data_IF_731354747678
#
_entry.id   IF_731354747678
#
_cell.length_a   1.000
_cell.length_b   1.000
_cell.length_c   1.000
_cell.angle_alpha   90.00
_cell.angle_beta   90.00
_cell.angle_gamma   90.00
#
_symmetry.space_group_name_H-M   'P 1'
#
loop_
_entity.id
_entity.type
_entity.pdbx_description
1 polymer ?
#
# COMPACT_ATOMS: atom_id res chain seq x y z
N UNK A 1 -0.70 -37.60 18.21
CA UNK A 1 -1.59 -36.02 19.03
C UNK A 1 -0.63 -35.06 19.29
N UNK A 2 0.06 -35.02 20.31
CA UNK A 2 0.65 -34.19 20.88
C UNK A 2 2.07 -34.14 19.64
N UNK A 3 2.65 -34.48 19.24
CA UNK A 3 3.98 -34.19 18.50
C UNK A 3 3.55 -33.66 17.45
N UNK A 4 2.15 -33.46 16.52
CA UNK A 4 2.36 -33.00 15.62
C UNK A 4 1.49 -31.41 15.98
N UNK A 5 1.25 -31.45 17.21
CA UNK A 5 0.90 -29.35 17.53
C UNK A 5 2.14 -29.34 18.03
N UNK A 6 3.05 -30.10 18.46
CA UNK A 6 4.38 -29.53 18.92
C UNK A 6 5.51 -29.01 17.47
N UNK A 7 5.05 -30.00 16.46
CA UNK A 7 6.10 -29.67 15.14
C UNK A 7 4.93 -27.96 14.54
N UNK A 8 4.01 -28.11 14.32
CA UNK A 8 2.99 -26.66 14.18
C UNK A 8 3.90 -25.85 14.53
N UNK A 9 3.87 -25.27 16.25
CA UNK A 9 4.01 -24.64 16.99
C UNK A 9 5.74 -23.92 16.80
N UNK A 10 6.98 -25.36 16.27
CA UNK A 10 8.04 -24.64 16.06
C UNK A 10 7.78 -24.04 14.82
N UNK A 11 7.36 -24.91 13.79
CA UNK A 11 7.12 -23.99 12.59
C UNK A 11 6.60 -22.78 12.46
N UNK A 12 5.91 -22.62 12.91
CA UNK A 12 5.59 -21.56 13.58
C UNK A 12 6.41 -20.51 14.28
N UNK A 13 7.15 -20.89 14.96
CA UNK A 13 8.04 -20.35 15.78
C UNK A 13 9.11 -19.06 14.53
N UNK A 14 9.40 -20.25 13.85
CA UNK A 14 10.33 -19.56 12.75
C UNK A 14 9.72 -18.11 11.60
N UNK A 15 10.07 -17.20 11.53
CA UNK A 15 9.54 -16.12 10.47
C UNK A 15 8.86 -16.96 9.24
N UNK A 16 7.37 -16.45 9.12
CA UNK A 16 7.16 -16.52 8.19
C UNK A 16 7.57 -16.49 6.95
N UNK A 17 7.79 -17.37 6.16
CA UNK A 17 9.19 -17.11 4.92
C UNK A 17 8.36 -17.53 3.42
N UNK A 18 8.27 -16.49 2.87
CA UNK A 18 7.48 -16.79 1.37
C UNK A 18 7.80 -18.01 0.31
N UNK A 19 9.11 -17.81 0.87
CA UNK A 19 9.77 -20.25 0.40
C UNK A 19 9.02 -21.20 0.83
N UNK A 20 8.13 -20.43 2.23
CA UNK A 20 7.14 -22.00 2.89
C UNK A 20 5.86 -21.76 2.09
N UNK A 21 5.04 -20.25 1.36
CA UNK A 21 3.91 -20.80 1.01
C UNK A 21 4.50 -21.34 -0.79
N UNK A 22 5.48 -21.22 -1.08
CA UNK A 22 5.69 -21.71 -2.44
C UNK A 22 6.33 -23.23 -2.10
N UNK A 23 6.62 -23.81 -1.03
CA UNK A 23 7.06 -24.96 -0.82
C UNK A 23 5.71 -25.93 -0.70
N UNK A 24 4.81 -25.39 0.05
CA UNK A 24 3.34 -25.99 0.18
C UNK A 24 2.53 -25.61 -0.97
N UNK A 25 2.75 -24.81 -1.95
CA UNK A 25 2.26 -24.52 -3.27
C UNK A 25 2.78 -25.33 -4.26
N UNK A 26 4.29 -26.14 -4.40
CA UNK A 26 4.87 -27.16 -4.89
C UNK A 26 4.30 -28.45 -4.40
N UNK A 27 4.06 -28.23 -3.26
CA UNK A 27 4.22 -30.21 -2.58
C UNK A 27 2.41 -30.52 -3.34
N UNK A 28 1.52 -29.30 -3.57
CA UNK A 28 0.13 -29.75 -4.09
C UNK A 28 0.46 -29.93 -5.40
N UNK A 29 1.07 -30.98 -6.10
CA UNK A 29 1.66 -31.21 -7.23
C UNK A 29 0.23 -31.41 -8.56
N UNK A 30 -0.95 -31.63 -8.35
CA UNK A 30 -1.98 -31.68 -9.50
C UNK A 30 -3.17 -30.70 -9.08
N UNK A 31 -2.85 -29.70 -8.98
CA UNK A 31 -3.34 -28.14 -8.92
C UNK A 31 -2.59 -27.05 -10.26
N UNK A 32 -3.76 -26.80 -11.53
CA UNK A 32 -3.26 -26.54 -12.79
C UNK A 32 -2.34 -24.93 -11.83
N UNK A 33 -1.85 -24.47 -12.72
CA UNK A 33 -1.19 -23.33 -12.61
C UNK A 33 -2.08 -22.79 -12.18
N UNK A 34 -2.38 -21.65 -11.20
CA UNK A 34 -3.21 -20.72 -10.91
C UNK A 34 -3.24 -19.41 -12.01
N UNK A 35 -3.97 -19.41 -12.38
CA UNK A 35 -4.52 -18.12 -13.18
C UNK A 35 -3.84 -16.84 -12.47
N UNK A 36 -3.22 -15.55 -13.15
CA UNK A 36 -2.58 -14.44 -12.72
C UNK A 36 -3.96 -13.78 -12.24
N UNK A 37 -4.10 -13.87 -10.56
CA UNK A 37 -5.36 -13.19 -9.90
C UNK A 37 -4.71 -11.72 -9.52
N UNK A 38 -5.89 -10.82 -10.28
CA UNK A 38 -6.38 -9.41 -9.57
C UNK A 38 -7.54 -9.12 -8.80
N UNK A 39 -7.50 -9.09 -7.63
CA UNK A 39 -8.72 -8.42 -6.81
C UNK A 39 -8.92 -7.11 -7.05
N UNK A 40 -10.27 -6.68 -7.69
CA UNK A 40 -10.39 -5.44 -7.58
C UNK A 40 -11.10 -4.76 -6.20
N UNK A 41 -10.62 -4.07 -5.62
CA UNK A 41 -10.99 -3.40 -4.54
C UNK A 41 -11.18 -1.86 -4.41
N UNK A 42 -11.99 -1.69 -5.79
CA UNK A 42 -12.59 -0.08 -5.75
C UNK A 42 -12.46 0.79 -5.57
N UNK A 43 -10.95 0.88 -5.44
CA UNK A 43 -9.73 2.45 -5.46
C UNK A 43 -8.44 1.89 -6.48
N UNK A 44 -7.98 0.04 -6.54
CA UNK A 44 -7.43 -0.28 -7.43
C UNK A 44 -7.67 -1.86 -7.54
N UNK A 45 -6.51 -2.36 -7.99
CA UNK A 45 -6.24 -4.21 -7.65
C UNK A 45 -5.19 -4.23 -6.68
N UNK A 46 -5.60 -5.41 -6.06
CA UNK A 46 -4.43 -6.01 -5.50
C UNK A 46 -4.38 -6.98 -5.77
N UNK A 47 -3.00 -7.42 -6.89
CA UNK A 47 -2.32 -8.30 -7.76
C UNK A 47 -1.56 -9.14 -6.60
N UNK A 48 -2.42 -10.79 -6.62
CA UNK A 48 -1.64 -11.77 -5.88
C UNK A 48 -0.33 -12.43 -6.82
N UNK A 49 1.07 -11.82 -6.13
CA UNK A 49 2.29 -11.78 -7.16
C UNK A 49 2.52 -13.18 -6.93
N UNK A 50 2.58 -14.03 -6.22
CA UNK A 50 2.70 -15.59 -6.19
C UNK A 50 1.85 -16.42 -7.30
N UNK A 51 0.47 -16.21 -8.00
CA UNK A 51 -0.29 -16.47 -9.05
C UNK A 51 -0.13 -16.27 -10.57
N UNK A 52 1.33 -15.23 -10.47
CA UNK A 52 1.75 -14.63 -11.68
C UNK A 52 2.76 -16.01 -11.67
N UNK A 53 3.20 -16.53 -12.97
CA UNK A 53 3.69 -17.06 -13.76
C UNK A 53 5.50 -16.86 -13.80
N UNK A 54 5.23 -15.81 -13.96
CA UNK A 54 6.59 -15.10 -14.17
C UNK A 54 6.32 -13.52 -13.68
N UNK A 55 7.54 -12.66 -13.51
CA UNK A 55 8.30 -11.34 -13.79
C UNK A 55 7.54 -10.25 -14.22
N UNK A 56 7.62 -10.79 -15.59
CA UNK A 56 7.56 -10.15 -16.64
C UNK A 56 5.88 -9.64 -16.32
N UNK A 57 5.41 -10.65 -16.42
CA UNK A 57 3.68 -10.81 -16.36
C UNK A 57 3.20 -10.14 -15.24
N UNK A 58 3.67 -10.08 -14.17
CA UNK A 58 3.42 -9.24 -12.91
C UNK A 58 3.78 -7.87 -12.82
N UNK A 59 5.21 -7.41 -13.40
CA UNK A 59 5.26 -6.07 -14.28
C UNK A 59 4.46 -5.94 -15.08
N UNK A 60 3.99 -6.17 -16.17
CA UNK A 60 2.81 -5.43 -17.19
C UNK A 60 1.52 -5.62 -16.46
N UNK A 61 1.01 -6.25 -15.77
CA UNK A 61 -0.02 -6.13 -15.14
C UNK A 61 0.25 -4.68 -13.87
N UNK A 62 1.13 -4.69 -13.02
CA UNK A 62 1.47 -3.29 -12.37
C UNK A 62 0.96 -2.26 -13.65
N UNK A 63 1.38 -2.37 -14.45
CA UNK A 63 1.70 -1.14 -15.77
C UNK A 63 0.39 -0.66 -15.95
N UNK A 64 -0.26 -1.82 -15.98
CA UNK A 64 -1.47 -1.01 -16.89
C UNK A 64 -2.68 -0.82 -15.66
N UNK A 65 -1.90 -0.18 -14.63
CA UNK A 65 -2.95 0.12 -14.05
C UNK A 65 -3.75 1.41 -14.48
N UNK A 66 -5.03 1.94 -14.51
CA UNK A 66 -5.44 2.83 -15.13
C UNK A 66 -5.31 3.98 -13.80
N UNK A 67 -5.73 5.40 -15.02
CA UNK A 67 -5.65 6.50 -14.23
C UNK A 67 -6.74 6.69 -13.09
N UNK A 68 -6.11 7.11 -11.79
CA UNK A 68 -7.24 7.34 -10.64
C UNK A 68 -7.03 6.04 -9.99
N UNK A 69 -6.73 4.61 -10.45
CA UNK A 69 -6.54 3.60 -9.50
C UNK A 69 -4.92 3.64 -9.07
N UNK A 70 -4.80 2.44 -8.09
CA UNK A 70 -3.78 2.36 -7.10
C UNK A 70 -3.58 0.83 -7.19
N UNK A 71 -2.80 0.16 -7.86
CA UNK A 71 -2.34 -1.14 -7.67
C UNK A 71 -1.29 -1.31 -6.56
N UNK A 72 -1.57 -2.57 -5.90
CA UNK A 72 -0.53 -3.40 -5.17
C UNK A 72 -0.73 -4.59 -5.69
N UNK A 73 1.15 -5.04 -5.64
CA UNK A 73 1.45 -6.40 -6.00
C UNK A 73 2.03 -6.23 -4.57
N UNK A 74 1.03 -7.69 -3.99
CA UNK A 74 1.87 -8.48 -2.41
C UNK A 74 1.72 -9.73 -2.94
N UNK A 75 2.76 -10.08 -1.97
CA UNK A 75 3.30 -11.73 -1.76
C UNK A 75 3.91 -11.78 -3.07
N UNK A 76 5.06 -11.40 -3.35
CA UNK A 76 5.77 -10.94 -4.51
C UNK A 76 6.96 -11.92 -4.15
N UNK A 77 7.55 -12.60 -4.98
CA UNK A 77 8.63 -13.90 -4.55
C UNK A 77 9.83 -13.57 -4.51
N UNK A 78 10.34 -12.46 -5.78
CA UNK A 78 11.32 -12.12 -6.45
C UNK A 78 11.27 -10.74 -6.93
N UNK A 79 10.91 -9.77 -5.75
CA UNK A 79 10.52 -8.35 -5.97
C UNK A 79 11.68 -7.78 -6.65
N UNK A 80 12.97 -8.18 -6.53
CA UNK A 80 14.05 -7.62 -7.35
C UNK A 80 13.77 -8.00 -9.08
N UNK A 81 13.72 -9.00 -9.37
CA UNK A 81 13.10 -9.43 -10.45
C UNK A 81 12.17 -9.03 -11.12
N UNK A 82 10.79 -8.35 -10.66
CA UNK A 82 9.46 -7.40 -11.44
C UNK A 82 10.09 -6.31 -11.24
N UNK A 83 11.23 -5.58 -10.79
CA UNK A 83 11.61 -4.21 -10.52
C UNK A 83 12.64 -4.08 -11.41
N UNK A 84 13.46 -5.13 -12.22
CA UNK A 84 14.16 -5.28 -12.97
C UNK A 84 13.40 -5.26 -14.38
N UNK A 85 12.03 -5.58 -14.63
CA UNK A 85 11.35 -5.92 -15.93
C UNK A 85 11.19 -4.04 -16.13
N UNK A 86 10.91 -3.18 -15.24
CA UNK A 86 10.36 -1.92 -15.34
C UNK A 86 10.85 -1.15 -14.17
N UNK A 87 12.27 -1.04 -14.18
CA UNK A 87 12.65 0.38 -13.10
C UNK A 87 12.21 1.26 -13.26
N UNK A 88 12.41 1.98 -13.86
CA UNK A 88 11.92 3.32 -14.24
C UNK A 88 10.18 3.64 -13.80
N UNK A 89 9.60 2.46 -13.82
CA UNK A 89 7.89 2.76 -13.78
C UNK A 89 7.32 1.79 -12.31
N UNK A 90 8.46 1.43 -11.59
CA UNK A 90 7.96 0.15 -10.63
C UNK A 90 9.06 0.92 -9.35
N UNK A 91 8.42 0.66 -8.31
CA UNK A 91 9.10 0.76 -6.67
C UNK A 91 8.79 -0.33 -5.89
N UNK A 92 9.38 -0.63 -4.91
CA UNK A 92 9.51 -1.20 -3.96
C UNK A 92 8.25 -0.19 -3.03
N UNK A 93 7.59 -0.34 -2.55
CA UNK A 93 6.67 -0.08 -1.63
C UNK A 93 7.25 -0.20 -0.36
N UNK A 94 7.46 1.14 0.53
CA UNK A 94 8.40 1.50 1.74
C UNK A 94 7.06 1.07 2.72
N UNK A 95 6.59 0.18 2.96
CA UNK A 95 5.56 -0.52 3.51
C UNK A 95 6.30 -1.88 4.45
N UNK A 96 6.02 -1.99 5.52
CA UNK A 96 6.30 -3.33 6.46
C UNK A 96 4.76 -4.24 6.47
N UNK A 97 5.05 -5.20 5.92
CA UNK A 97 3.86 -6.33 6.22
C UNK A 97 4.09 -6.94 7.12
N UNK A 98 2.63 -6.75 8.34
CA UNK A 98 2.37 -7.45 9.74
C UNK A 98 1.32 -8.83 9.15
N UNK A 99 1.99 -9.82 10.42
CA UNK A 99 1.09 -11.27 10.37
C UNK A 99 0.57 -11.54 11.76
N UNK A 100 -0.79 -11.92 12.16
CA UNK A 100 -1.41 -11.97 13.73
C UNK A 100 -1.64 -13.19 12.87
N UNK A 101 -1.24 -14.60 13.44
CA UNK A 101 -1.60 -15.66 13.97
C UNK A 101 -2.79 -15.78 14.93
N UNK A 102 -4.19 -16.44 14.37
CA UNK A 102 -5.05 -16.50 14.97
C UNK A 102 -5.21 -17.78 16.34
N UNK A 103 -4.33 -18.67 16.39
CA UNK A 103 -3.93 -19.08 17.46
C UNK A 103 -3.34 -18.06 18.91
N UNK A 104 -2.56 -16.90 18.31
CA UNK A 104 -1.91 -15.96 18.94
C UNK A 104 -3.38 -14.85 19.75
N UNK A 105 -4.32 -14.94 18.89
CA UNK A 105 -5.25 -13.50 19.36
C UNK A 105 -5.38 -13.99 20.44
N UNK A 106 -6.01 -13.39 21.63
CA UNK A 106 -6.71 -12.80 22.27
C UNK A 106 -7.63 -11.94 22.67
N UNK A 107 -9.12 -12.35 23.03
CA UNK A 107 -10.24 -11.14 22.54
C UNK A 107 -10.43 -10.52 24.19
N UNK A 108 -10.83 -9.60 23.72
CA UNK A 108 -11.06 -8.21 24.68
C UNK A 108 -11.69 -8.79 25.83
N UNK A 109 -11.15 -8.30 26.81
CA UNK A 109 -11.43 -8.93 28.27
C UNK A 109 -13.20 -7.58 28.62
N UNK A 110 -13.09 -6.26 27.92
CA UNK A 110 -14.07 -5.31 28.18
C UNK A 110 -14.44 -5.03 26.72
N UNK A 111 -15.69 -4.86 26.45
CA UNK A 111 -16.44 -4.40 25.42
C UNK A 111 -16.51 -3.43 25.55
N UNK A 112 -16.31 -2.42 23.65
CA UNK A 112 -16.66 -1.24 23.48
C UNK A 112 -17.91 -1.19 23.57
N UNK A 113 -18.21 0.71 23.66
CA UNK A 113 -19.38 0.77 23.52
C UNK A 113 -19.62 2.08 22.90
N UNK A 114 -20.64 2.46 22.12
CA UNK A 114 -20.93 4.08 21.38
C UNK A 114 -21.00 3.58 20.28
N UNK A 115 -20.92 2.67 19.78
CA UNK A 115 -21.04 2.07 18.11
C UNK A 115 -20.94 0.74 18.04
N UNK A 116 -21.78 0.60 16.66
CA UNK A 116 -21.58 -0.72 16.43
C UNK A 116 -21.35 -1.02 15.18
N UNK A 117 -20.71 -2.33 15.09
CA UNK A 117 -20.30 -3.11 13.69
C UNK A 117 -20.98 -3.69 12.49
N UNK A 118 -21.29 -2.99 11.10
CA UNK A 118 -21.81 -3.65 10.42
C UNK A 118 -21.21 -3.82 9.06
N UNK A 119 -21.90 -4.35 8.13
CA UNK A 119 -21.21 -4.65 6.66
C UNK A 119 -21.61 -3.46 6.11
N UNK A 120 -20.99 -2.26 4.99
CA UNK A 120 -21.42 -1.79 3.82
C UNK A 120 -22.78 -2.69 3.05
N UNK A 121 -23.44 -1.78 2.66
CA UNK A 121 -25.06 -2.09 2.39
C UNK A 121 -25.14 -1.53 1.12
N UNK A 122 -25.48 -0.03 1.20
CA UNK A 122 -25.83 0.65 0.37
C UNK A 122 -25.39 2.22 -0.22
N UNK A 123 -25.75 2.93 -0.86
CA UNK A 123 -25.20 3.55 -1.66
C UNK A 123 -24.42 5.08 -0.84
N UNK A 124 -25.51 5.28 0.69
CA UNK A 124 -24.71 6.25 1.95
C UNK A 124 -24.03 5.51 2.73
N UNK A 125 -23.67 4.42 2.52
CA UNK A 125 -22.55 3.42 3.32
C UNK A 125 -21.14 3.83 2.34
N UNK A 126 -21.66 3.80 1.18
CA UNK A 126 -20.29 3.84 -0.03
C UNK A 126 -19.55 5.21 0.49
N UNK A 127 -20.84 6.35 0.20
CA UNK A 127 -20.05 7.77 0.28
C UNK A 127 -19.81 8.24 1.76
N UNK A 128 -20.44 7.26 2.95
CA UNK A 128 -19.59 7.93 4.42
C UNK A 128 -17.97 7.32 4.09
N UNK A 129 -17.94 6.06 3.82
CA UNK A 129 -16.70 5.48 3.33
C UNK A 129 -15.69 6.50 2.83
N UNK A 130 -16.15 7.05 1.62
CA UNK A 130 -15.13 7.72 0.58
C UNK A 130 -15.27 9.31 1.62
N UNK A 131 -15.63 9.92 2.39
CA UNK A 131 -15.71 10.99 2.82
C UNK A 131 -14.78 10.59 3.69
N UNK A 132 -14.97 9.07 4.74
CA UNK A 132 -13.46 9.10 5.34
C UNK A 132 -12.08 9.00 4.72
N UNK A 133 -12.02 8.08 3.61
CA UNK A 133 -11.03 8.01 3.16
C UNK A 133 -10.46 9.48 2.78
N UNK A 134 -11.06 10.46 1.70
CA UNK A 134 -10.84 11.61 1.37
C UNK A 134 -10.04 12.37 3.27
N UNK A 135 -10.79 12.19 4.02
CA UNK A 135 -10.07 13.29 5.40
C UNK A 135 -9.03 12.27 5.60
N UNK A 136 -8.65 10.79 5.35
CA UNK A 136 -7.50 10.43 5.58
C UNK A 136 -6.40 10.47 4.54
N UNK A 137 -6.82 11.11 3.20
CA UNK A 137 -5.35 11.20 2.64
C UNK A 137 -6.23 10.00 1.83
N UNK A 138 -6.94 8.89 1.22
CA UNK A 138 -6.71 7.86 0.83
C UNK A 138 -7.80 8.37 -0.44
N UNK A 139 -7.35 7.15 -1.49
CA UNK A 139 -7.98 7.14 -2.65
C UNK A 139 -9.66 6.38 -2.27
N UNK A 140 -10.75 7.10 -3.02
CA UNK A 140 -12.15 6.97 -2.73
C UNK A 140 -12.33 5.44 -3.32
N UNK A 141 -13.14 4.51 -2.58
CA UNK A 141 -13.90 3.29 -3.58
C UNK A 141 -14.85 3.78 -4.40
N UNK A 142 -14.58 2.92 -5.28
CA UNK A 142 -15.67 3.18 -7.01
C UNK A 142 -16.55 1.64 -6.38
N UNK A 143 -17.56 1.66 -5.80
CA UNK A 143 -18.39 -0.47 -5.85
C UNK A 143 -18.51 -0.77 -6.83
N UNK A 144 -18.80 0.24 -7.88
CA UNK A 144 -19.36 -0.92 -9.35
C UNK A 144 -17.85 -1.46 -9.82
N UNK A 145 -16.64 -1.33 -9.35
CA UNK A 145 -15.35 -1.61 -9.75
C UNK A 145 -15.24 -3.00 -8.75
N UNK A 146 -15.64 -2.94 -7.69
CA UNK A 146 -15.59 -4.28 -6.58
C UNK A 146 -15.57 -5.54 -7.35
N UNK A 147 -14.53 -6.44 -7.20
CA UNK A 147 -14.61 -7.48 -7.60
C UNK A 147 -15.78 -8.39 -6.43
N UNK A 148 -16.99 -8.85 -7.02
CA UNK A 148 -18.12 -9.30 -5.77
C UNK A 148 -17.78 -10.20 -4.73
N UNK A 149 -18.54 -9.96 -3.77
CA UNK A 149 -18.52 -10.97 -2.64
C UNK A 149 -18.35 -12.37 -3.08
N UNK A 150 -19.16 -13.14 -3.98
CA UNK A 150 -19.58 -14.25 -4.44
C UNK A 150 -18.45 -15.21 -5.49
N UNK A 151 -17.51 -13.86 -6.14
CA UNK A 151 -16.29 -14.44 -6.55
C UNK A 151 -15.27 -14.04 -5.68
N UNK A 152 -15.62 -14.13 -4.83
CA UNK A 152 -13.85 -14.04 -3.72
C UNK A 152 -13.64 -12.53 -3.55
N UNK A 153 -14.70 -11.69 -3.42
CA UNK A 153 -13.66 -10.16 -3.60
C UNK A 153 -13.59 -9.83 -2.30
N UNK A 154 -13.31 -8.37 -2.02
CA UNK A 154 -13.26 -7.97 -0.28
C UNK A 154 -14.93 -7.80 0.23
N UNK A 155 -14.65 -7.37 1.80
CA UNK A 155 -15.81 -6.96 2.39
C UNK A 155 -15.14 -5.91 3.35
N UNK A 156 -16.43 -5.04 3.00
CA UNK A 156 -16.39 -3.59 3.93
C UNK A 156 -16.96 -3.75 4.96
N UNK A 157 -16.57 -3.06 6.51
CA UNK A 157 -17.08 -3.22 8.10
C UNK A 157 -16.83 -1.58 7.77
N UNK A 158 -18.02 -0.95 8.61
CA UNK A 158 -18.32 0.27 9.09
C UNK A 158 -18.37 0.33 10.44
N UNK A 159 -17.48 1.08 10.79
CA UNK A 159 -18.56 1.38 12.80
C UNK A 159 -18.78 2.40 12.83
N UNK A 160 -20.39 2.39 12.90
CA UNK A 160 -21.66 3.34 13.35
C UNK A 160 -21.42 3.93 14.88
N UNK A 161 -21.29 4.92 14.76
CA UNK A 161 -22.05 5.67 16.15
C UNK A 161 -23.41 5.66 16.54
N UNK A 162 -23.24 5.11 17.83
CA UNK A 162 -24.94 4.53 18.08
C UNK A 162 -25.84 5.93 18.23
N UNK A 163 -25.31 6.99 18.65
CA UNK A 163 -26.18 8.50 19.21
C UNK A 163 -26.58 8.89 18.08
N UNK A 164 -25.58 9.01 17.04
CA UNK A 164 -25.68 10.21 15.61
C UNK A 164 -26.19 9.10 14.80
N UNK A 165 -25.94 7.69 14.74
CA UNK A 165 -26.08 7.29 13.14
C UNK A 165 -24.81 7.43 12.18
N UNK A 166 -23.78 8.47 12.46
CA UNK A 166 -22.62 8.67 11.85
C UNK A 166 -21.85 7.48 11.67
N UNK A 167 -21.11 7.02 10.90
CA UNK A 167 -20.33 6.25 10.11
C UNK A 167 -18.72 6.82 10.62
N UNK A 168 -18.22 6.44 11.90
CA UNK A 168 -17.07 7.17 12.51
C UNK A 168 -15.84 6.12 11.90
N UNK A 169 -15.83 4.68 11.02
CA UNK A 169 -14.93 4.07 10.61
C UNK A 169 -15.09 3.17 10.03
N UNK A 170 -14.03 2.96 8.68
CA UNK A 170 -14.09 1.80 7.92
C UNK A 170 -13.06 0.64 8.19
N UNK A 171 -13.22 -0.30 7.28
CA UNK A 171 -11.91 -1.70 7.21
C UNK A 171 -12.61 -2.85 6.11
N UNK A 172 -11.14 -2.41 5.50
CA UNK A 172 -11.57 -3.89 4.20
C UNK A 172 -10.78 -4.63 4.68
N UNK A 173 -11.53 -6.33 4.56
CA UNK A 173 -11.04 -7.72 4.71
C UNK A 173 -11.35 -8.58 3.30
N UNK A 174 -10.21 -8.86 2.76
CA UNK A 174 -9.95 -10.17 2.27
C UNK A 174 -9.94 -11.46 2.76
N UNK A 175 -10.42 -12.51 2.20
CA UNK A 175 -10.46 -13.56 2.47
C UNK A 175 -9.57 -14.36 1.26
N UNK A 176 -8.55 -15.18 1.85
CA UNK A 176 -7.23 -15.73 0.97
C UNK A 176 -8.25 -17.21 0.06
N UNK A 177 -8.73 -17.85 0.86
CA UNK A 177 -9.08 -19.42 0.73
C UNK A 177 -10.02 -18.97 -0.54
N UNK A 178 -11.33 -17.21 -0.50
CA UNK A 178 -12.19 -17.53 -1.29
C UNK A 178 -11.50 -16.66 -2.68
N UNK A 179 -10.77 -15.61 -2.09
CA UNK A 179 -10.31 -14.91 -3.11
C UNK A 179 -9.33 -15.70 -4.29
N UNK A 180 -8.21 -16.50 -3.90
CA UNK A 180 -7.10 -17.33 -4.38
C UNK A 180 -6.92 -18.90 -4.06
N UNK A 181 -7.81 -19.58 -3.27
CA UNK A 181 -8.02 -20.57 -2.81
C UNK A 181 -6.19 -20.60 -2.24
N UNK A 182 -6.01 -19.73 -1.21
CA UNK A 182 -4.97 -20.01 0.03
C UNK A 182 -4.71 -20.79 0.15
N UNK A 183 -3.52 -22.08 0.88
CA UNK A 183 -3.42 -23.24 0.87
C UNK A 183 -3.14 -23.23 2.42
N UNK A 184 -2.57 -21.90 2.83
CA UNK A 184 -2.89 -21.48 4.40
C UNK A 184 -4.00 -20.79 5.19
N UNK A 185 -5.23 -20.96 4.27
CA UNK A 185 -6.59 -20.44 4.41
C UNK A 185 -6.24 -18.93 4.96
N UNK A 186 -5.34 -17.86 4.65
CA UNK A 186 -4.99 -16.64 5.21
C UNK A 186 -6.14 -15.93 4.73
N UNK A 187 -6.43 -14.62 5.21
CA UNK A 187 -6.82 -13.35 5.00
C UNK A 187 -5.73 -12.01 5.27
N UNK A 188 -6.44 -10.96 4.35
CA UNK A 188 -5.73 -9.30 5.12
C UNK A 188 -6.77 -8.96 5.11
N UNK A 189 -6.14 -7.69 5.67
CA UNK A 189 -6.58 -6.18 6.30
C UNK A 189 -6.38 -5.09 5.43
N UNK A 190 -7.16 -4.19 4.83
CA UNK A 190 -6.78 -3.15 4.22
C UNK A 190 -7.65 -2.04 4.57
N UNK A 191 -7.17 -1.16 3.97
CA UNK A 191 -7.81 0.42 4.16
C UNK A 191 -8.76 0.65 5.52
N UNK A 192 -7.81 0.43 6.66
CA UNK A 192 -8.43 1.00 8.03
C UNK A 192 -8.14 2.62 8.01
N UNK A 193 -9.53 2.98 8.34
CA UNK A 193 -9.99 4.55 8.56
C UNK A 193 -10.70 4.82 9.78
N UNK A 194 -10.19 5.89 10.27
CA UNK A 194 -10.60 6.34 11.48
C UNK A 194 -11.54 7.46 11.42
N UNK A 195 -12.70 8.27 11.51
CA UNK A 195 -12.37 9.97 11.65
C UNK A 195 -11.69 10.39 12.44
N UNK A 196 -10.90 11.43 11.73
CA UNK A 196 -10.06 12.26 12.76
C UNK A 196 -10.65 12.71 14.07
N UNK A 197 -12.27 13.54 13.62
CA UNK A 197 -12.50 14.13 14.78
C UNK A 197 -13.47 13.59 15.85
N UNK A 198 -13.57 11.55 15.54
CA UNK A 198 -14.14 10.79 16.13
C UNK A 198 -13.87 11.16 17.94
N UNK A 199 -14.92 11.38 18.56
CA UNK A 199 -14.63 11.17 20.39
C UNK A 199 -14.66 9.65 21.18
N UNK A 200 -14.72 8.61 19.96
CA UNK A 200 -15.19 7.31 20.42
C UNK A 200 -13.58 6.88 20.38
N UNK A 201 -13.04 6.17 21.65
CA UNK A 201 -11.79 5.89 21.59
C UNK A 201 -11.95 4.38 21.56
N UNK A 202 -10.91 3.90 20.77
CA UNK A 202 -10.38 2.67 20.13
C UNK A 202 -11.53 1.98 18.90
N UNK A 203 -12.31 2.79 18.47
CA UNK A 203 -12.87 2.28 16.97
C UNK A 203 -12.43 1.40 16.59
N UNK A 204 -11.00 2.06 15.66
CA UNK A 204 -9.73 1.13 14.83
C UNK A 204 -9.03 0.09 15.45
N UNK A 205 -9.13 -0.47 16.90
CA UNK A 205 -8.63 -1.48 17.34
C UNK A 205 -10.03 -2.26 17.33
N UNK A 206 -11.26 -1.45 17.23
CA UNK A 206 -12.09 -2.57 17.27
C UNK A 206 -12.63 -3.06 16.14
N UNK A 207 -12.43 -2.20 14.75
CA UNK A 207 -12.72 -2.71 13.54
C UNK A 207 -11.36 -3.98 13.48
N UNK A 208 -10.65 -3.79 13.40
CA UNK A 208 -9.25 -4.79 13.42
C UNK A 208 -10.01 -6.06 14.14
N UNK A 209 -10.12 -6.48 15.61
CA UNK A 209 -10.47 -7.21 16.14
C UNK A 209 -11.22 -7.96 15.54
N UNK A 210 -12.64 -7.46 15.22
CA UNK A 210 -13.76 -7.72 14.49
C UNK A 210 -13.51 -8.03 13.22
N UNK A 211 -12.29 -8.06 12.43
CA UNK A 211 -11.92 -8.80 11.28
C UNK A 211 -11.38 -10.06 11.82
N UNK A 212 -10.62 -10.30 12.41
CA UNK A 212 -9.96 -10.95 13.20
C UNK A 212 -10.79 -11.95 13.40
N UNK A 213 -12.03 -11.93 14.56
CA UNK A 213 -12.64 -12.30 15.22
C UNK A 213 -14.20 -13.20 14.18
N UNK A 214 -13.88 -12.64 13.11
CA UNK A 214 -14.68 -12.66 11.47
C UNK A 214 -14.61 -13.57 11.08
N UNK A 215 -13.41 -13.75 10.52
CA UNK A 215 -12.14 -14.33 9.85
C UNK A 215 -11.91 -15.89 10.65
N UNK A 216 -11.61 -15.81 12.06
CA UNK A 216 -11.55 -16.82 13.09
C UNK A 216 -12.82 -17.66 12.86
N UNK A 217 -14.05 -17.13 12.79
CA UNK A 217 -15.40 -17.98 12.78
C UNK A 217 -15.53 -18.81 11.63
N UNK A 218 -14.21 -18.19 10.01
CA UNK A 218 -14.42 -18.29 9.26
C UNK A 218 -13.39 -19.60 8.80
N UNK A 219 -12.97 -20.28 10.07
CA UNK A 219 -11.97 -21.17 9.61
C UNK A 219 -10.40 -21.07 9.42
N UNK A 220 -10.50 -19.58 8.98
CA UNK A 220 -8.86 -19.09 8.57
C UNK A 220 -7.54 -18.96 9.78
N UNK A 221 -6.87 -19.16 9.18
CA UNK A 221 -5.23 -18.97 9.81
C UNK A 221 -4.64 -18.04 10.13
N UNK A 222 -4.45 -16.59 9.90
CA UNK A 222 -4.16 -15.51 10.19
C UNK A 222 -4.90 -14.52 9.46
N UNK A 223 -4.43 -13.13 10.00
CA UNK A 223 -4.86 -11.69 9.43
C UNK A 223 -3.22 -11.08 9.24
N UNK A 224 -3.25 -10.44 7.76
CA UNK A 224 -2.15 -10.19 7.04
C UNK A 224 -2.74 -8.28 6.81
N UNK A 225 -1.81 -7.52 7.11
CA UNK A 225 -1.41 -6.12 6.59
C UNK A 225 -0.41 -5.84 6.26
N UNK A 226 -0.93 -4.44 5.25
CA UNK A 226 0.95 -3.53 4.60
C UNK A 226 0.51 -2.26 6.06
N UNK A 227 1.55 -1.98 6.41
CA UNK A 227 1.76 -0.55 6.86
C UNK A 227 2.58 0.05 6.64
N UNK A 228 2.54 1.44 6.24
CA UNK A 228 3.74 2.79 5.71
C UNK A 228 4.44 2.57 7.13
N UNK A 229 5.92 2.74 6.44
CA UNK A 229 6.82 2.64 7.83
C UNK A 229 7.12 3.44 8.54
N UNK A 230 6.59 4.92 8.14
CA UNK A 230 6.32 6.16 9.07
C UNK A 230 5.20 6.26 9.95
N UNK A 231 4.54 5.09 9.52
CA UNK A 231 2.82 5.20 10.41
C UNK A 231 2.96 4.89 11.97
N UNK A 232 3.36 5.00 12.40
CA UNK A 232 3.78 5.18 13.80
C UNK A 232 2.81 4.59 14.64
N UNK A 233 1.53 5.44 14.21
CA UNK A 233 0.12 4.72 15.43
C UNK A 233 -0.65 3.81 14.87
N UNK A 234 -0.63 3.21 13.78
CA UNK A 234 -0.86 2.07 13.22
C UNK A 234 -0.18 1.10 13.93
N UNK A 235 1.01 1.20 13.87
CA UNK A 235 2.01 -0.02 14.31
C UNK A 235 2.05 -0.32 15.72
N UNK A 236 1.91 1.00 16.82
CA UNK A 236 1.68 1.31 17.71
C UNK A 236 -0.02 -0.13 18.24
N UNK A 237 -0.45 0.59 17.36
CA UNK A 237 -1.99 -0.65 17.50
C UNK A 237 -2.42 -1.94 17.25
N UNK A 238 -0.99 -2.33 16.13
CA UNK A 238 -1.02 -3.33 15.46
C UNK A 238 -0.03 -4.97 16.55
N UNK A 239 1.16 -3.58 17.09
CA UNK A 239 1.89 -4.60 17.90
C UNK A 239 0.71 -4.80 19.33
N UNK A 240 0.30 -3.79 19.81
CA UNK A 240 -0.59 -4.32 20.89
C UNK A 240 -1.59 -5.31 20.94
N UNK A 241 -2.03 -5.44 19.38
CA UNK A 241 -2.78 -6.88 19.15
C UNK A 241 -1.97 -7.88 18.82
N UNK A 242 -0.53 -8.25 18.53
CA UNK A 242 0.03 -8.99 18.58
C UNK A 242 0.80 -9.56 17.44
N UNK A 243 0.57 -8.27 16.37
CA UNK A 243 0.73 -8.83 15.33
C UNK A 243 2.74 -8.63 14.95
N UNK A 244 2.82 -9.57 14.39
CA UNK A 244 4.57 -9.53 14.01
C UNK A 244 4.97 -9.02 12.43
N UNK A 245 5.80 -8.86 11.92
CA UNK A 245 6.68 -8.77 10.90
C UNK A 245 7.10 -10.06 10.13
N UNK A 246 6.42 -9.75 8.90
CA UNK A 246 6.34 -10.66 7.93
C UNK A 246 7.46 -10.39 6.82
N UNK A 247 8.23 -10.90 6.29
CA UNK A 247 9.54 -10.48 5.40
C UNK A 247 8.74 -10.49 3.85
N UNK A 248 8.03 -10.06 3.54
CA UNK A 248 7.53 -9.48 2.07
C UNK A 248 7.22 -8.05 1.85
N UNK A 249 7.74 -8.04 0.76
CA UNK A 249 7.92 -6.63 0.18
C UNK A 249 6.33 -6.49 -0.64
N UNK A 250 5.92 -5.21 -1.10
CA UNK A 250 4.96 -4.70 -1.98
C UNK A 250 6.10 -4.07 -3.11
N UNK A 251 4.73 -4.43 -4.33
CA UNK A 251 5.33 -3.54 -5.14
C UNK A 251 4.06 -2.74 -6.29
N UNK A 252 4.43 -1.36 -6.27
CA UNK A 252 3.58 -0.12 -6.71
C UNK A 252 3.98 0.44 -7.97
N UNK A 253 3.32 0.92 -8.71
CA UNK A 253 3.72 2.04 -9.76
C UNK A 253 4.05 3.13 -9.78
N UNK A 254 5.20 3.96 -10.15
CA UNK A 254 5.52 5.60 -10.40
C UNK A 254 4.20 6.10 -10.74
N UNK A 255 3.51 6.78 -9.66
CA UNK A 255 2.93 7.26 -10.54
C UNK A 255 1.94 8.96 -9.41
N UNK A 256 1.09 10.22 -10.20
CA UNK A 256 1.11 11.05 -8.85
C UNK A 256 0.58 10.79 -7.83
N UNK A 257 -0.34 9.68 -7.29
CA UNK A 257 -0.76 9.29 -5.86
C UNK A 257 0.36 8.42 -4.86
N UNK A 258 1.45 7.94 -5.70
CA UNK A 258 2.62 7.38 -5.05
C UNK A 258 3.90 8.30 -4.71
N UNK A 259 3.93 9.42 -5.64
CA UNK A 259 4.92 10.29 -5.97
C UNK A 259 5.66 10.60 -4.70
N UNK A 260 4.90 10.65 -2.77
CA UNK A 260 5.76 11.27 -1.74
C UNK A 260 6.74 9.86 -1.54
N UNK A 261 6.49 8.10 -2.35
CA UNK A 261 6.45 7.21 -1.82
C UNK A 261 8.22 6.87 -2.50
N UNK A 262 8.10 6.91 -3.82
CA UNK A 262 9.27 7.43 -4.01
C UNK A 262 10.22 8.14 -4.67
N UNK A 263 9.85 9.36 -4.05
CA UNK A 263 11.38 10.52 -4.42
C UNK A 263 11.82 11.06 -3.56
N UNK A 264 11.51 10.61 -2.03
CA UNK A 264 12.07 10.94 -1.00
C UNK A 264 12.03 12.39 -0.31
N UNK A 265 12.87 12.74 0.71
CA UNK A 265 12.88 14.21 1.23
C UNK A 265 13.12 14.43 0.02
N UNK A 266 12.92 16.05 -0.86
CA UNK A 266 13.37 16.95 -1.66
C UNK A 266 14.49 17.72 -1.10
N UNK A 267 14.82 18.56 -1.89
CA UNK A 267 16.34 19.52 -1.26
C UNK A 267 15.30 20.27 -0.16
N UNK A 268 15.42 20.68 0.76
CA UNK A 268 15.09 21.64 2.04
C UNK A 268 15.06 23.04 2.01
N UNK A 269 16.04 23.50 0.63
CA UNK A 269 16.31 24.76 0.07
C UNK A 269 15.48 25.92 -0.11
N UNK A 270 14.72 27.02 0.07
CA UNK A 270 14.01 27.78 -0.49
C UNK A 270 14.46 28.07 -2.02
N UNK A 271 14.11 27.48 -2.85
CA UNK A 271 14.54 27.95 -4.18
C UNK A 271 13.03 29.10 -4.64
N UNK A 272 13.96 29.74 -5.54
CA UNK A 272 12.96 30.88 -6.36
C UNK A 272 11.88 30.20 -7.18
N UNK A 273 10.55 30.44 -7.49
CA UNK A 273 9.46 29.05 -8.58
C UNK A 273 10.27 29.10 -9.60
N UNK A 274 11.30 29.73 -10.37
CA UNK A 274 12.05 29.06 -11.10
C UNK A 274 12.45 27.94 -11.61
N UNK A 275 13.14 28.11 -10.47
CA UNK A 275 14.11 26.59 -10.07
C UNK A 275 13.51 25.95 -9.56
N UNK A 276 12.21 26.02 -8.41
CA UNK A 276 11.48 25.07 -7.81
C UNK A 276 11.12 23.93 -8.92
N UNK A 277 10.33 24.52 -9.67
CA UNK A 277 9.53 23.87 -10.51
C UNK A 277 10.31 23.17 -11.78
N UNK A 278 11.70 23.44 -12.13
CA UNK A 278 12.53 22.30 -12.59
C UNK A 278 13.12 21.31 -11.77
N UNK A 279 13.20 21.32 -10.65
CA UNK A 279 13.98 20.70 -9.40
C UNK A 279 12.60 19.29 -8.97
N UNK A 280 11.78 20.02 -9.07
CA UNK A 280 10.43 19.06 -8.47
C UNK A 280 10.28 18.30 -9.92
N UNK A 281 10.22 19.00 -11.14
CA UNK A 281 10.29 18.09 -12.29
C UNK A 281 11.27 17.34 -12.79
N UNK A 282 12.85 17.28 -12.32
CA UNK A 282 14.03 16.72 -12.38
C UNK A 282 13.81 15.74 -11.28
N UNK A 283 13.17 15.39 -10.04
CA UNK A 283 13.18 14.81 -9.05
C UNK A 283 11.92 13.84 -9.39
N UNK A 284 10.97 14.29 -9.76
CA UNK A 284 10.11 13.12 -10.67
C UNK A 284 10.15 12.18 -11.43
N UNK A 285 11.35 12.49 -12.50
CA UNK A 285 12.10 12.04 -13.37
C UNK A 285 13.10 10.84 -12.79
N UNK A 286 13.42 11.17 -11.46
CA UNK A 286 14.56 10.04 -10.85
C UNK A 286 16.07 11.11 -11.70
N UNK A 287 16.09 12.21 -11.31
CA UNK A 287 17.20 12.91 -11.61
C UNK A 287 17.44 13.73 -10.45
N UNK A 288 18.65 13.70 -10.20
CA UNK A 288 19.27 14.20 -8.60
C UNK A 288 19.51 15.20 -8.89
N UNK A 289 19.05 15.86 -7.97
CA UNK A 289 19.46 17.67 -7.97
C UNK A 289 20.18 18.01 -6.81
N UNK A 290 21.63 18.56 -6.44
CA UNK A 290 22.09 19.20 -5.31
C UNK A 290 21.57 20.91 -5.77
N UNK A 291 21.37 21.50 -4.64
CA UNK A 291 21.42 23.01 -4.66
C UNK A 291 22.55 23.20 -4.11
N UNK A 292 22.91 23.96 -4.72
CA UNK A 292 24.61 24.58 -4.79
C UNK A 292 24.27 25.90 -4.32
N UNK A 293 23.84 26.97 -4.63
CA UNK A 293 23.14 28.48 -3.91
C UNK A 293 21.47 28.39 -4.38
N UNK A 294 21.06 28.11 -3.20
CA UNK A 294 19.49 28.89 -3.67
C UNK A 294 18.56 30.39 -3.91
N UNK A 295 20.09 31.18 -3.08
CA UNK A 295 18.76 32.40 -3.07
C UNK A 295 19.69 32.89 -4.82
N UNK A 296 21.11 32.49 -5.36
CA UNK A 296 21.41 32.52 -6.86
C UNK A 296 20.29 31.93 -7.72
N UNK A 297 19.86 30.84 -7.68
CA UNK A 297 18.51 30.14 -8.30
C UNK A 297 19.96 28.81 -8.49
N UNK A 298 20.55 28.57 -8.35
CA UNK A 298 22.06 27.47 -8.67
C UNK A 298 21.81 26.20 -8.25
N UNK A 299 21.62 24.92 -9.14
CA UNK A 299 21.38 23.63 -8.66
C UNK A 299 22.02 22.42 -9.31
N UNK A 300 22.57 21.66 -9.59
CA UNK A 300 23.02 20.47 -10.41
C UNK A 300 22.34 19.44 -10.71
N UNK A 301 21.61 19.09 -11.54
CA UNK A 301 21.15 18.15 -12.11
C UNK A 301 21.90 17.18 -12.75
N UNK A 302 21.81 15.31 -11.97
CA UNK A 302 22.51 14.40 -11.85
C UNK A 302 22.03 13.33 -12.67
N UNK A 303 22.51 12.95 -13.54
CA UNK A 303 21.94 11.74 -13.75
C UNK A 303 22.67 10.47 -14.55
N UNK A 304 22.40 9.13 -14.15
CA UNK A 304 23.63 8.26 -14.96
C UNK A 304 25.05 8.93 -15.02
N UNK A 305 25.58 9.56 -14.30
CA UNK A 305 27.20 9.99 -13.96
C UNK A 305 27.31 11.93 -14.88
N UNK A 306 26.24 12.17 -15.83
CA UNK A 306 26.05 13.47 -16.07
C UNK A 306 26.05 14.41 -15.26
N UNK A 307 26.57 15.45 -15.04
CA UNK A 307 26.12 16.27 -14.55
C UNK A 307 25.69 17.26 -15.61
N UNK A 308 24.51 18.73 -15.36
CA UNK A 308 24.45 19.70 -16.05
C UNK A 308 24.26 20.67 -14.80
N UNK A 309 24.89 21.96 -14.71
CA UNK A 309 24.60 22.82 -13.51
C UNK A 309 23.80 23.88 -14.25
N UNK A 310 22.74 24.22 -13.71
CA UNK A 310 21.29 25.23 -13.88
C UNK A 310 21.58 26.56 -13.58
N UNK A 311 21.41 27.37 -13.66
CA UNK A 311 20.85 28.62 -12.99
C UNK A 311 19.30 28.94 -13.61
N UNK A 312 18.36 28.35 -12.57
CA UNK A 312 17.04 28.78 -13.05
C UNK A 312 16.95 27.70 -14.66
N UNK A 313 16.20 28.56 -15.62
CA UNK A 313 15.96 27.98 -17.26
C UNK A 313 17.85 27.56 -17.62
N UNK A 314 19.17 28.58 -17.37
CA UNK A 314 19.91 28.45 -18.24
C UNK A 314 20.78 27.46 -17.40
N UNK A 315 21.73 26.87 -18.14
CA UNK A 315 22.46 25.65 -17.73
C UNK A 315 23.89 25.73 -18.32
N UNK A 316 24.47 25.06 -18.11
CA UNK A 316 25.96 24.80 -19.06
C UNK A 316 25.82 24.93 -20.53
N UNK A 317 24.73 23.84 -20.82
CA UNK A 317 24.53 24.38 -22.66
C UNK A 317 24.20 25.14 -22.94
N UNK A 318 23.72 26.44 -22.31
CA UNK A 318 22.84 27.54 -22.92
C UNK A 318 23.79 28.11 -23.46
N UNK A 319 23.93 28.37 -24.79
CA UNK A 319 24.88 29.70 -25.84
C UNK A 319 25.33 31.12 -24.76
N UNK A 320 26.52 31.48 -25.32
CA UNK A 320 26.59 33.01 -24.62
C UNK A 320 25.65 34.15 -24.87
N UNK A 321 24.74 33.99 -26.34
CA UNK A 321 24.04 34.92 -27.22
C UNK A 321 22.71 34.04 -26.20
N UNK A 322 22.01 33.44 -26.21
CA UNK A 322 21.10 32.85 -25.66
C UNK A 322 20.74 33.26 -24.00
N UNK A 323 21.95 32.85 -23.80
CA UNK A 323 22.30 33.51 -22.12
C UNK A 323 22.15 35.37 -21.82
N UNK A 324 22.34 36.09 -22.59
CA UNK A 324 21.98 37.37 -23.16
C UNK A 324 21.01 37.66 -23.19
N UNK A 325 20.07 37.38 -23.97
CA UNK A 325 18.48 37.37 -24.39
C UNK A 325 18.05 37.33 -23.62
N UNK A 326 18.21 35.98 -22.87
CA UNK A 326 17.60 35.43 -21.50
C UNK A 326 17.74 36.27 -20.40
N UNK A 327 18.46 37.04 -20.20
CA UNK A 327 18.92 37.73 -19.02
C UNK A 327 18.14 39.12 -19.13
N UNK A 328 17.72 39.97 -20.28
CA UNK A 328 17.23 40.93 -20.58
C UNK A 328 15.52 40.72 -20.36
N UNK A 329 14.50 40.79 -19.49
CA UNK A 329 13.32 40.17 -19.46
C UNK A 329 12.55 41.24 -20.24
N UNK A 330 12.93 42.22 -21.02
CA UNK A 330 12.56 43.27 -21.97
C UNK A 330 12.36 42.53 -23.44
N UNK A 331 13.40 41.67 -23.62
CA UNK A 331 13.92 41.10 -25.01
C UNK A 331 12.54 39.47 -25.26
N UNK A 332 12.51 38.90 -24.01
CA UNK A 332 11.48 37.57 -23.55
C UNK A 332 10.35 37.71 -22.82
#
# INVERSE_FOLDING_TARGET
MRTTAYNQRLLRGQTPSYERLQARLAEDHNAPPSQPLAVHCGWGRLLIGHTYPDAGELAAALLDEQPGERDIALYVAAPHQVLAQAPQQLFLDPSDTLRLWFTDYRPARRGFRGYRIRRAQNEADWQAINCLYQMRGMLPIEPGKLTPYNEGGPTYWLAEDEDSGAVIGSVMGLNHQRAFRDPENGSSLWCLAVDPQCSRPGVGEVLVRHLIEHFMSRGLSYLDLSVLHDNRQAKQLYAKLGFRELQTFSLKRKNGINQPLFLGPGPQAELNPYARIIVDEALRRGIEVQVDDAEAGLFTLSQGGRRIRCRESLSDLTSAVSMTLCQDKRLT
#
